data_IF_935636081392
#
_entry.id   IF_935636081392
#
_cell.length_a   1.000
_cell.length_b   1.000
_cell.length_c   1.000
_cell.angle_alpha   90.00
_cell.angle_beta   90.00
_cell.angle_gamma   90.00
#
_symmetry.space_group_name_H-M   'P 1'
#
loop_
_entity.id
_entity.type
_entity.pdbx_description
1 polymer ?
#
# COMPACT_ATOMS: atom_id res chain seq x y z
N UNK A 1 62.39 -1.21 33.44
CA UNK A 1 63.12 -2.31 33.50
C UNK A 1 62.21 -3.51 33.46
N UNK A 2 62.36 -4.36 32.84
CA UNK A 2 61.55 -6.19 33.04
C UNK A 2 60.14 -5.96 32.67
N UNK A 3 59.33 -6.57 31.15
CA UNK A 3 59.52 -7.99 30.59
C UNK A 3 58.71 -8.96 31.68
N UNK A 4 57.27 -9.13 31.64
CA UNK A 4 56.84 -10.44 31.96
C UNK A 4 55.73 -10.75 30.28
N UNK A 5 56.16 -11.52 29.54
CA UNK A 5 55.47 -11.89 28.34
C UNK A 5 54.87 -12.98 29.20
N UNK A 6 53.13 -13.57 28.62
CA UNK A 6 52.67 -14.60 29.45
C UNK A 6 51.86 -14.96 28.09
N UNK A 7 51.96 -16.19 27.88
CA UNK A 7 51.51 -17.17 26.83
C UNK A 7 50.42 -18.02 27.13
N UNK A 8 49.32 -17.32 25.98
CA UNK A 8 48.02 -18.16 25.93
C UNK A 8 48.01 -18.83 25.15
N UNK A 9 47.87 -20.54 26.36
CA UNK A 9 47.16 -21.71 25.06
C UNK A 9 46.04 -21.59 24.10
N UNK A 10 46.14 -21.63 22.67
CA UNK A 10 45.26 -21.93 22.45
C UNK A 10 44.44 -23.60 22.68
N UNK A 11 42.83 -23.27 23.63
CA UNK A 11 42.45 -24.92 23.34
C UNK A 11 41.27 -24.67 21.87
N UNK A 12 41.54 -25.96 21.66
CA UNK A 12 40.89 -26.47 19.99
C UNK A 12 39.40 -27.08 20.98
N UNK A 13 37.97 -26.65 20.52
CA UNK A 13 36.93 -27.04 20.60
C UNK A 13 36.27 -27.36 19.44
N UNK A 14 36.14 -28.60 19.32
CA UNK A 14 35.82 -29.43 18.02
C UNK A 14 34.37 -28.97 18.11
N UNK A 15 33.57 -28.62 17.02
CA UNK A 15 31.82 -28.09 16.57
C UNK A 15 32.06 -29.99 16.15
N UNK A 16 30.73 -30.68 16.82
CA UNK A 16 30.09 -31.85 16.39
C UNK A 16 28.96 -31.56 15.56
N UNK A 17 29.00 -32.04 14.15
CA UNK A 17 28.11 -31.42 13.14
C UNK A 17 27.02 -32.70 13.67
N UNK A 18 25.85 -32.13 13.61
CA UNK A 18 24.26 -33.17 13.76
C UNK A 18 23.69 -33.42 12.40
N UNK A 19 24.14 -34.24 11.60
CA UNK A 19 23.51 -34.34 10.61
C UNK A 19 22.11 -35.40 10.77
N UNK A 20 21.02 -34.27 10.75
CA UNK A 20 19.98 -34.73 10.81
C UNK A 20 19.16 -35.21 9.57
N UNK A 21 19.05 -36.85 9.61
CA UNK A 21 18.64 -37.86 8.52
C UNK A 21 17.03 -37.66 8.59
N UNK A 22 16.63 -37.35 7.50
CA UNK A 22 15.24 -37.45 6.64
C UNK A 22 15.08 -38.62 6.05
N UNK A 23 14.12 -39.47 6.70
CA UNK A 23 13.56 -40.80 6.63
C UNK A 23 12.81 -40.60 5.67
N UNK A 24 13.04 -41.03 4.07
CA UNK A 24 12.15 -40.83 3.39
C UNK A 24 11.19 -42.29 3.74
N UNK A 25 9.53 -42.49 4.02
CA UNK A 25 8.52 -43.40 3.76
C UNK A 25 8.29 -43.45 2.60
N UNK A 26 8.07 -44.49 1.88
CA UNK A 26 7.52 -45.07 0.74
C UNK A 26 6.20 -44.84 0.85
N UNK A 27 5.12 -44.57 0.22
CA UNK A 27 3.60 -45.05 -0.04
C UNK A 27 3.62 -45.43 -1.05
N UNK A 28 2.69 -46.56 -0.51
CA UNK A 28 2.27 -48.06 -1.71
C UNK A 28 1.21 -48.03 -2.20
N UNK A 29 1.42 -47.95 -3.18
CA UNK A 29 -0.01 -48.07 -4.00
C UNK A 29 -1.11 -48.74 -4.06
N UNK A 30 -2.45 -48.54 -4.12
CA UNK A 30 -3.23 -49.65 -4.39
C UNK A 30 -4.72 -48.94 -5.03
N UNK A 31 -4.90 -50.30 -6.09
CA UNK A 31 -5.68 -50.59 -6.75
C UNK A 31 -6.69 -49.44 -7.67
N UNK A 32 -7.18 -50.51 -8.98
CA UNK A 32 -7.94 -49.14 -9.44
C UNK A 32 -9.54 -49.64 -8.96
N UNK A 33 -9.79 -48.64 -9.01
CA UNK A 33 -12.01 -48.78 -9.19
C UNK A 33 -11.73 -47.69 -10.49
N UNK A 34 -12.83 -48.68 -11.53
CA UNK A 34 -13.54 -48.14 -12.37
C UNK A 34 -14.96 -47.53 -11.71
N UNK A 35 -14.52 -45.72 -12.02
CA UNK A 35 -16.07 -45.38 -11.73
C UNK A 35 -16.22 -44.11 -13.09
N UNK A 36 -16.86 -44.30 -13.90
CA UNK A 36 -17.32 -43.26 -14.54
C UNK A 36 -18.04 -42.22 -14.27
N UNK A 37 -17.19 -40.87 -13.60
CA UNK A 37 -17.35 -39.67 -12.62
C UNK A 37 -17.67 -38.91 -13.84
N UNK A 38 -18.33 -38.44 -14.50
CA UNK A 38 -18.22 -37.25 -14.89
C UNK A 38 -17.74 -36.38 -14.01
N UNK A 39 -16.10 -35.92 -14.17
CA UNK A 39 -15.41 -34.88 -13.12
C UNK A 39 -15.65 -33.51 -14.46
N UNK A 40 -16.37 -32.72 -13.82
CA UNK A 40 -16.30 -31.28 -14.05
C UNK A 40 -14.83 -30.83 -13.90
N UNK A 41 -14.09 -30.97 -15.00
CA UNK A 41 -12.67 -30.24 -15.00
C UNK A 41 -12.65 -29.02 -14.14
N UNK A 42 -11.63 -28.55 -13.69
CA UNK A 42 -11.40 -26.68 -13.22
C UNK A 42 -11.92 -26.32 -14.86
N UNK A 43 -12.99 -25.59 -14.62
CA UNK A 43 -13.20 -24.20 -15.85
C UNK A 43 -11.36 -23.76 -16.46
N UNK A 44 -11.34 -23.60 -17.00
CA UNK A 44 -10.32 -22.60 -17.42
C UNK A 44 -10.75 -21.38 -17.27
N UNK A 45 -11.01 -20.59 -16.23
CA UNK A 45 -11.93 -19.19 -16.14
C UNK A 45 -11.10 -18.73 -16.57
N UNK A 46 -11.20 -17.91 -17.61
CA UNK A 46 -10.85 -16.23 -18.49
C UNK A 46 -9.78 -15.96 -17.34
N UNK A 47 -8.64 -15.89 -17.27
CA UNK A 47 -7.53 -15.63 -16.86
C UNK A 47 -7.46 -13.91 -16.83
N UNK A 48 -8.34 -13.19 -17.69
CA UNK A 48 -7.93 -12.05 -17.81
C UNK A 48 -8.71 -11.70 -17.16
N UNK A 49 -8.39 -10.47 -16.19
CA UNK A 49 -8.93 -9.18 -15.31
C UNK A 49 -9.62 -8.37 -15.99
N UNK A 50 -10.78 -8.19 -16.24
CA UNK A 50 -11.42 -6.82 -17.10
C UNK A 50 -11.73 -5.39 -15.83
N UNK A 51 -11.07 -5.75 -14.41
CA UNK A 51 -10.88 -4.55 -13.58
C UNK A 51 -9.90 -5.19 -12.47
N UNK A 52 -9.10 -3.95 -12.38
CA UNK A 52 -8.16 -4.35 -11.14
C UNK A 52 -8.66 -3.56 -10.29
N UNK A 53 -8.43 -3.77 -8.73
CA UNK A 53 -8.48 -2.68 -7.76
C UNK A 53 -7.03 -2.94 -6.94
N UNK A 54 -6.17 -2.30 -7.15
CA UNK A 54 -4.40 -2.50 -6.53
C UNK A 54 -4.88 -1.66 -4.99
N UNK A 55 -4.84 -2.25 -4.22
CA UNK A 55 -5.19 -1.78 -2.71
C UNK A 55 -3.76 -1.89 -2.21
N UNK A 56 -3.38 -0.59 -1.30
CA UNK A 56 -1.75 -0.43 -0.80
C UNK A 56 -2.04 -0.06 0.61
N UNK A 57 -1.38 -0.50 1.59
CA UNK A 57 -1.57 0.23 2.79
C UNK A 57 0.18 0.80 2.47
N UNK A 58 0.16 1.55 2.84
CA UNK A 58 1.52 2.09 3.03
C UNK A 58 2.63 1.78 4.35
N UNK A 59 3.43 1.16 4.49
CA UNK A 59 4.01 0.67 5.85
C UNK A 59 3.00 -0.46 6.46
N UNK A 60 2.68 -1.39 5.02
CA UNK A 60 1.70 -2.09 5.79
C UNK A 60 2.57 -3.58 5.99
N UNK A 61 3.44 -3.51 7.17
CA UNK A 61 3.88 -5.37 7.88
C UNK A 61 3.42 -6.16 7.97
N UNK A 62 3.52 -7.44 8.19
CA UNK A 62 2.91 -8.68 8.91
C UNK A 62 2.42 -8.34 9.92
N UNK A 63 3.39 -7.70 11.08
CA UNK A 63 3.29 -7.04 12.33
C UNK A 63 2.18 -5.95 12.13
N UNK A 64 2.30 -5.11 11.61
CA UNK A 64 0.84 -4.04 11.03
C UNK A 64 -0.16 -4.93 10.88
N UNK A 65 -0.57 -5.87 9.91
CA UNK A 65 -1.44 -6.69 9.96
C UNK A 65 -1.93 -7.17 11.33
N UNK A 66 -1.26 -7.38 12.22
CA UNK A 66 -1.66 -8.59 13.01
C UNK A 66 -2.22 -7.60 14.36
N UNK A 67 -1.61 -6.15 14.75
CA UNK A 67 -1.79 -5.72 15.39
C UNK A 67 -3.64 -5.16 14.88
N UNK A 68 -3.78 -4.30 13.84
CA UNK A 68 -5.32 -4.60 13.29
C UNK A 68 -5.88 -5.44 13.41
N UNK A 69 -5.63 -6.74 12.83
CA UNK A 69 -6.59 -7.79 13.33
C UNK A 69 -6.44 -7.85 14.87
N UNK A 70 -5.61 -8.13 15.97
CA UNK A 70 -6.32 -8.47 17.28
C UNK A 70 -6.81 -7.46 17.89
N UNK A 71 -6.48 -5.71 17.40
CA UNK A 71 -6.98 -5.08 18.08
C UNK A 71 -8.81 -4.75 16.98
N UNK A 72 -9.11 -5.73 16.17
CA UNK A 72 -10.44 -5.31 15.51
C UNK A 72 -11.04 -6.54 15.45
N UNK A 73 -10.86 -7.81 15.47
CA UNK A 73 -11.52 -8.81 15.40
C UNK A 73 -11.36 -10.02 16.23
N UNK A 74 -9.83 -9.80 16.77
CA UNK A 74 -9.48 -10.64 18.16
C UNK A 74 -8.44 -11.91 17.32
N UNK A 75 -8.20 -13.05 18.38
CA UNK A 75 -7.31 -14.06 17.86
C UNK A 75 -7.93 -14.79 16.83
N UNK A 76 -9.41 -14.82 17.06
CA UNK A 76 -10.34 -16.29 16.26
C UNK A 76 -10.91 -14.86 15.18
N UNK A 77 -10.54 -14.43 15.02
CA UNK A 77 -11.44 -13.62 13.63
C UNK A 77 -10.42 -13.20 12.89
N UNK A 78 -10.89 -13.01 11.46
CA UNK A 78 -10.11 -12.77 10.06
C UNK A 78 -10.87 -11.35 9.55
N UNK A 79 -9.63 -10.28 9.36
CA UNK A 79 -9.84 -9.41 8.44
C UNK A 79 -9.89 -9.50 7.26
N UNK A 80 -11.10 -9.07 6.16
CA UNK A 80 -11.14 -8.61 4.64
C UNK A 80 -9.95 -8.80 4.51
N UNK A 81 -8.97 -8.29 4.39
CA UNK A 81 -8.11 -8.23 3.62
C UNK A 81 -7.17 -9.47 3.88
N UNK A 82 -7.17 -10.65 4.93
CA UNK A 82 -6.90 -12.01 5.25
C UNK A 82 -7.07 -12.95 4.35
N UNK A 83 -9.02 -12.25 4.33
CA UNK A 83 -9.82 -13.64 3.89
C UNK A 83 -9.54 -13.79 2.30
N UNK A 84 -8.66 -12.77 1.33
CA UNK A 84 -9.10 -12.99 -0.02
C UNK A 84 -8.28 -14.66 -0.09
N UNK A 85 -8.06 -15.33 -1.33
CA UNK A 85 -8.01 -16.43 -1.86
C UNK A 85 -7.02 -17.07 -1.49
N UNK A 86 -5.66 -16.23 -1.91
CA UNK A 86 -4.19 -16.14 -2.07
C UNK A 86 -3.38 -15.48 -1.57
N UNK A 87 -2.53 -15.70 -0.76
CA UNK A 87 -1.88 -15.48 0.03
C UNK A 87 -0.04 -15.50 -0.05
N UNK A 88 0.92 -14.55 -0.25
CA UNK A 88 2.00 -14.41 -0.42
C UNK A 88 2.86 -13.19 0.43
N UNK A 89 4.10 -12.96 0.17
CA UNK A 89 5.01 -11.75 0.62
C UNK A 89 5.84 -11.15 -0.30
N UNK A 90 6.20 -10.08 -0.18
CA UNK A 90 7.12 -9.61 -1.32
C UNK A 90 8.31 -9.00 -0.48
N UNK A 91 9.81 -8.82 -1.43
CA UNK A 91 10.84 -8.21 -0.99
C UNK A 91 10.32 -6.71 -1.20
N UNK A 92 11.23 -6.09 -0.58
CA UNK A 92 10.80 -4.66 -0.41
C UNK A 92 11.89 -4.03 -1.02
N UNK A 93 13.31 -3.97 -1.09
CA UNK A 93 14.52 -4.29 -1.49
C UNK A 93 13.89 -2.68 -2.83
N UNK A 94 14.63 -1.30 -2.47
CA UNK A 94 14.87 -0.48 -3.85
C UNK A 94 16.40 -0.75 -4.86
N UNK A 95 16.72 -0.52 -5.84
CA UNK A 95 17.68 -0.27 -6.11
C UNK A 95 18.66 0.83 -5.65
N UNK A 96 18.36 1.50 -4.82
CA UNK A 96 19.28 2.42 -4.01
C UNK A 96 20.59 2.07 -3.73
N UNK A 97 21.79 2.75 -4.11
CA UNK A 97 23.25 2.29 -3.85
C UNK A 97 23.62 3.21 -2.38
N UNK A 98 22.99 3.74 -1.73
CA UNK A 98 23.73 4.27 -0.52
C UNK A 98 22.67 3.68 0.84
N UNK A 99 21.21 3.45 0.38
CA UNK A 99 20.22 3.05 1.07
C UNK A 99 20.10 1.53 1.05
N UNK A 100 19.71 0.59 2.19
CA UNK A 100 19.46 -0.89 2.55
C UNK A 100 17.62 -0.92 2.06
N UNK A 101 16.82 -0.18 2.75
CA UNK A 101 15.86 0.46 2.80
C UNK A 101 15.32 1.02 1.78
N UNK A 102 13.98 0.81 1.16
CA UNK A 102 13.05 1.33 0.28
C UNK A 102 12.47 2.37 0.57
N UNK A 103 12.33 3.67 0.04
CA UNK A 103 11.14 4.74 0.57
C UNK A 103 9.89 4.19 -0.50
N UNK A 104 8.71 4.60 -0.19
CA UNK A 104 7.35 4.42 -0.91
C UNK A 104 7.77 4.58 -2.16
N UNK A 105 8.51 5.62 -2.53
CA UNK A 105 8.15 5.92 -4.20
C UNK A 105 9.49 4.78 -4.57
N UNK A 106 10.41 4.18 -4.31
CA UNK A 106 10.58 3.69 -5.00
C UNK A 106 9.94 2.08 -4.76
N UNK A 107 9.38 1.70 -3.28
CA UNK A 107 8.44 0.76 -3.14
C UNK A 107 7.40 0.51 -4.23
N UNK A 108 6.42 2.12 -4.23
CA UNK A 108 5.21 1.90 -5.34
C UNK A 108 5.54 1.89 -6.75
N UNK A 109 6.77 2.58 -7.31
CA UNK A 109 7.46 2.85 -8.74
C UNK A 109 7.69 0.64 -9.20
N UNK A 110 8.15 -0.11 -7.84
CA UNK A 110 8.42 -1.22 -8.23
C UNK A 110 7.34 -2.39 -8.71
N UNK A 111 6.47 -1.69 -7.91
CA UNK A 111 4.83 -2.47 -7.94
C UNK A 111 4.32 -1.66 -9.39
N UNK A 112 4.02 -0.14 -9.66
CA UNK A 112 3.95 0.36 -10.74
C UNK A 112 4.18 0.25 -12.47
N UNK A 113 5.98 -0.22 -12.36
CA UNK A 113 6.43 -0.24 -13.26
C UNK A 113 7.42 -1.56 -13.74
N UNK A 114 7.13 -2.13 -12.29
CA UNK A 114 8.23 -3.45 -12.87
C UNK A 114 9.82 -3.60 -12.86
N UNK A 115 10.00 -2.09 -12.40
CA UNK A 115 11.34 -1.74 -12.41
C UNK A 115 11.76 -1.25 -10.92
N UNK A 116 12.80 -1.77 -10.49
CA UNK A 116 13.84 -1.24 -9.15
C UNK A 116 14.20 0.33 -9.11
N UNK A 117 13.89 1.80 -8.69
CA UNK A 117 14.55 2.62 -8.36
C UNK A 117 15.47 2.93 -7.55
N UNK A 118 15.61 4.35 -7.22
CA UNK A 118 16.66 4.81 -6.28
C UNK A 118 15.08 5.38 -5.31
N UNK A 119 15.45 5.72 -4.09
CA UNK A 119 14.85 6.15 -3.10
C UNK A 119 14.32 7.60 -3.50
N UNK A 120 13.25 7.99 -3.27
CA UNK A 120 12.86 9.03 -3.84
C UNK A 120 11.71 9.11 -5.05
N UNK A 121 12.62 8.61 -6.29
CA UNK A 121 12.39 8.42 -7.64
C UNK A 121 11.06 7.85 -7.99
N UNK A 122 9.87 8.33 -8.38
CA UNK A 122 8.77 8.22 -9.35
C UNK A 122 8.44 8.06 -10.90
N UNK A 123 8.64 6.70 -11.21
CA UNK A 123 8.31 6.08 -12.17
C UNK A 123 9.32 6.58 -13.54
N UNK A 124 10.50 6.16 -12.91
CA UNK A 124 11.58 6.50 -13.48
C UNK A 124 12.75 5.46 -12.76
N UNK A 125 13.61 4.91 -14.17
CA UNK A 125 14.75 3.58 -13.73
C UNK A 125 15.76 4.77 -13.03
N UNK A 126 17.15 4.27 -12.39
CA UNK A 126 17.81 4.21 -12.03
C UNK A 126 18.70 5.56 -12.65
N UNK A 127 18.51 5.99 -13.71
CA UNK A 127 19.31 6.31 -15.35
C UNK A 127 18.21 7.95 -14.94
N UNK A 128 16.93 7.72 -14.26
CA UNK A 128 16.10 9.00 -14.30
C UNK A 128 15.42 9.02 -15.74
N UNK A 129 15.37 7.84 -16.34
CA UNK A 129 14.62 7.65 -17.48
C UNK A 129 13.58 6.95 -17.24
N UNK A 130 11.65 7.59 -17.47
CA UNK A 130 10.82 7.22 -17.93
C UNK A 130 10.27 5.52 -17.92
N UNK A 131 9.95 4.97 -16.69
CA UNK A 131 9.42 3.58 -17.21
C UNK A 131 8.04 3.57 -17.44
N UNK A 132 6.88 2.57 -18.04
CA UNK A 132 5.78 2.70 -18.32
C UNK A 132 5.03 2.23 -17.39
N UNK A 133 4.18 2.51 -16.91
CA UNK A 133 3.11 1.87 -15.22
C UNK A 133 2.05 1.14 -15.63
N UNK A 134 1.64 0.40 -14.50
CA UNK A 134 0.29 -0.47 -15.03
C UNK A 134 -0.83 0.64 -15.19
N UNK A 135 -0.78 1.43 -14.99
CA UNK A 135 -2.23 2.84 -14.92
C UNK A 135 -2.03 3.29 -16.41
N UNK A 136 -0.82 3.29 -16.80
CA UNK A 136 -0.25 3.76 -18.29
C UNK A 136 -0.64 2.68 -19.65
N UNK A 137 -0.56 1.32 -18.97
CA UNK A 137 -0.68 0.21 -19.68
C UNK A 137 -2.34 0.02 -19.78
N UNK A 138 -3.14 0.06 -18.50
CA UNK A 138 -4.30 -0.29 -18.59
C UNK A 138 -5.22 1.37 -19.52
N UNK A 139 -4.55 2.60 -19.58
CA UNK A 139 -5.07 3.45 -20.53
C UNK A 139 -4.76 3.30 -21.97
N UNK A 140 -3.10 2.24 -21.78
CA UNK A 140 -3.59 2.67 -23.61
C UNK A 140 -4.11 0.93 -23.88
N UNK A 141 -5.05 0.19 -23.25
CA UNK A 141 -5.82 -0.37 -23.34
C UNK A 141 -7.21 -0.30 -23.13
N UNK A 142 -7.42 0.75 -23.40
CA UNK A 142 -8.68 1.44 -23.30
C UNK A 142 -9.62 1.51 -22.52
N UNK A 143 -8.73 0.73 -21.22
CA UNK A 143 -9.56 1.41 -19.71
C UNK A 143 -9.53 2.41 -18.70
N UNK A 144 -10.48 2.51 -18.18
CA UNK A 144 -10.89 3.69 -17.29
C UNK A 144 -9.54 3.71 -16.19
N UNK A 145 -9.67 4.64 -15.62
CA UNK A 145 -7.99 4.37 -14.54
C UNK A 145 -8.75 4.97 -13.63
N UNK A 146 -8.01 5.54 -12.39
CA UNK A 146 -8.22 6.16 -11.00
C UNK A 146 -7.02 5.66 -9.67
N UNK A 147 -6.72 6.93 -9.15
CA UNK A 147 -5.72 7.25 -8.24
C UNK A 147 -6.97 7.70 -6.90
N UNK A 148 -6.67 7.60 -5.66
CA UNK A 148 -7.35 7.39 -4.42
C UNK A 148 -6.55 7.04 -3.63
N UNK A 149 -6.61 8.09 -2.44
CA UNK A 149 -5.25 7.76 -1.20
C UNK A 149 -5.88 8.72 -0.27
N UNK A 150 -5.53 8.51 1.17
CA UNK A 150 -5.96 9.43 2.25
C UNK A 150 -4.33 10.06 2.24
N UNK A 151 -3.33 10.37 1.58
CA UNK A 151 -2.03 11.17 1.31
C UNK A 151 -2.42 12.35 0.19
N UNK A 152 -1.32 13.37 0.02
CA UNK A 152 -2.10 14.01 -1.29
C UNK A 152 -1.83 13.24 -2.11
N UNK A 153 -2.86 13.93 -2.85
CA UNK A 153 -3.08 13.06 -4.27
C UNK A 153 -1.58 13.15 -5.26
N UNK A 154 -0.49 13.20 -4.94
CA UNK A 154 0.84 13.78 -5.96
C UNK A 154 1.99 13.21 -5.27
N UNK A 155 2.00 12.74 -3.75
CA UNK A 155 2.68 11.88 -3.05
C UNK A 155 3.51 10.42 -3.98
N UNK A 156 4.20 9.84 -3.14
CA UNK A 156 4.78 8.74 -3.95
C UNK A 156 4.04 7.53 -4.47
N UNK A 157 2.83 7.46 -3.84
CA UNK A 157 2.00 5.96 -4.31
C UNK A 157 1.59 6.34 -5.30
N UNK A 158 0.59 6.87 -5.06
CA UNK A 158 -0.69 7.43 -6.64
C UNK A 158 0.84 8.15 -7.78
N UNK A 159 1.68 9.23 -7.23
CA UNK A 159 2.65 9.64 -8.79
C UNK A 159 3.36 8.42 -8.96
N UNK A 160 4.05 7.83 -8.67
CA UNK A 160 4.41 5.96 -9.11
C UNK A 160 3.62 5.41 -9.91
N UNK A 161 2.33 5.61 -9.75
CA UNK A 161 1.62 4.74 -10.91
C UNK A 161 1.00 6.33 -12.07
N UNK A 162 0.78 7.47 -11.95
CA UNK A 162 0.69 8.43 -12.93
C UNK A 162 1.86 9.23 -13.15
N UNK A 163 3.16 9.36 -12.98
CA UNK A 163 4.27 10.73 -13.07
C UNK A 163 5.26 10.05 -13.02
N UNK A 164 6.08 10.33 -13.76
CA UNK A 164 7.57 10.01 -13.96
C UNK A 164 8.18 11.73 -13.60
N UNK A 165 8.80 11.58 -12.38
CA UNK A 165 9.92 12.64 -12.10
C UNK A 165 11.02 12.07 -11.36
N UNK A 166 11.99 12.23 -11.27
CA UNK A 166 13.27 11.76 -10.39
C UNK A 166 13.02 12.66 -8.90
N UNK A 167 12.25 13.23 -8.70
CA UNK A 167 12.42 13.29 -7.08
C UNK A 167 10.80 13.61 -6.94
N UNK A 168 10.22 12.90 -5.64
CA UNK A 168 9.19 12.59 -5.32
C UNK A 168 8.78 13.95 -4.98
N UNK A 169 9.47 14.66 -4.74
CA UNK A 169 9.25 16.72 -3.60
C UNK A 169 8.42 17.72 -5.14
N UNK A 170 8.88 16.97 -6.27
CA UNK A 170 8.49 18.23 -7.74
C UNK A 170 6.74 17.90 -7.61
N UNK A 171 5.90 17.55 -6.97
CA UNK A 171 4.76 17.49 -6.71
C UNK A 171 3.71 18.32 -7.44
N UNK A 172 3.83 19.66 -7.54
CA UNK A 172 3.33 20.12 -9.05
C UNK A 172 3.51 19.92 -10.05
N UNK A 173 4.36 19.24 -10.38
CA UNK A 173 4.65 18.68 -11.45
C UNK A 173 4.15 17.43 -12.08
N UNK A 174 3.91 16.70 -10.32
CA UNK A 174 3.27 15.06 -10.76
C UNK A 174 1.83 15.37 -10.91
N UNK A 175 1.36 16.61 -10.35
CA UNK A 175 0.10 17.17 -10.41
C UNK A 175 -0.33 17.71 -12.04
N UNK A 176 0.88 18.30 -12.78
CA UNK A 176 0.73 18.75 -14.21
C UNK A 176 0.68 17.19 -14.78
N UNK A 177 1.30 16.52 -15.04
CA UNK A 177 1.49 15.23 -15.42
C UNK A 177 0.39 14.46 -15.59
N UNK A 178 -0.48 14.33 -14.55
CA UNK A 178 -1.81 13.76 -14.14
C UNK A 178 -2.74 14.29 -14.77
N UNK A 179 -3.24 15.62 -15.34
CA UNK A 179 -3.79 16.38 -16.41
C UNK A 179 -3.13 16.18 -17.62
N UNK A 180 -1.85 16.05 -17.70
CA UNK A 180 -1.47 16.61 -19.52
C UNK A 180 -0.94 14.36 -19.62
N UNK A 181 -0.66 13.74 -19.07
CA UNK A 181 0.16 12.62 -19.37
C UNK A 181 -0.77 11.63 -19.16
N UNK A 182 -0.65 11.08 -17.80
CA UNK A 182 -1.51 9.67 -17.41
C UNK A 182 -3.26 9.79 -17.24
N UNK A 183 -3.32 11.17 -17.37
CA UNK A 183 -4.74 11.20 -17.57
C UNK A 183 -5.83 10.55 -17.07
N UNK A 184 -5.62 10.14 -15.21
CA UNK A 184 -6.36 9.27 -14.96
C UNK A 184 -8.14 9.76 -14.45
N UNK A 185 -9.16 9.08 -14.67
CA UNK A 185 -10.24 9.71 -14.99
C UNK A 185 -10.84 10.10 -13.78
N UNK A 186 -10.53 9.64 -12.36
CA UNK A 186 -10.68 9.87 -11.13
C UNK A 186 -9.66 9.97 -10.20
N UNK A 187 -9.21 11.11 -10.03
CA UNK A 187 -8.02 11.24 -8.47
C UNK A 187 -8.79 12.04 -7.69
N UNK A 188 -8.72 11.50 -5.79
CA UNK A 188 -9.70 11.37 -4.83
C UNK A 188 -8.17 11.37 -3.74
N UNK A 189 -8.37 12.11 -2.95
CA UNK A 189 -7.55 12.04 -2.08
C UNK A 189 -7.06 14.17 -1.46
N UNK A 190 -5.82 13.97 -0.49
CA UNK A 190 -5.54 15.35 -0.01
C UNK A 190 -4.82 16.39 -1.13
N UNK A 191 -3.58 17.04 -0.65
CA UNK A 191 -2.82 17.95 -1.18
C UNK A 191 -3.50 19.34 -2.19
N UNK A 192 -4.20 19.52 -1.67
CA UNK A 192 -4.18 20.63 -2.47
C UNK A 192 -3.83 21.55 -2.71
N UNK A 193 -2.45 22.10 -1.62
CA UNK A 193 -1.66 22.82 -1.90
C UNK A 193 -0.51 23.16 -3.29
N UNK A 194 -0.62 21.80 -3.73
CA UNK A 194 0.10 21.84 -4.75
C UNK A 194 -0.33 22.16 -6.18
N UNK A 195 -2.08 22.27 -5.47
CA UNK A 195 -3.00 22.67 -7.18
C UNK A 195 -3.17 23.80 -7.65
N UNK A 196 -2.98 24.69 -6.62
CA UNK A 196 -2.59 26.12 -6.47
C UNK A 196 -1.81 27.08 -6.28
N UNK A 197 -1.64 28.04 -7.05
CA UNK A 197 -0.39 29.17 -7.21
C UNK A 197 0.05 29.69 -5.31
N UNK A 198 1.52 29.49 -5.29
CA UNK A 198 1.53 30.40 -3.80
C UNK A 198 1.08 31.37 -3.43
N UNK A 199 -0.03 31.56 -1.98
CA UNK A 199 -0.58 32.52 -1.92
C UNK A 199 -2.16 32.74 -2.68
N UNK A 200 -2.78 31.31 -3.25
CA UNK A 200 -3.94 31.81 -3.87
C UNK A 200 -4.92 30.70 -3.80
N UNK A 201 -5.13 30.40 -2.04
CA UNK A 201 -5.20 29.29 -1.32
C UNK A 201 -6.72 28.82 -2.24
N UNK A 202 -7.29 27.29 -2.31
CA UNK A 202 -8.21 27.09 -2.97
C UNK A 202 -10.05 27.00 -2.55
N UNK A 203 -9.95 26.20 -1.70
CA UNK A 203 -11.64 25.78 -0.89
C UNK A 203 -10.58 25.25 0.42
N UNK A 204 -9.42 24.96 0.50
CA UNK A 204 -8.98 24.75 2.24
C UNK A 204 -8.40 25.82 2.14
N UNK A 205 -8.12 26.89 3.74
CA UNK A 205 -7.57 28.23 3.82
C UNK A 205 -6.33 27.67 4.20
N UNK A 206 -5.16 28.86 3.66
CA UNK A 206 -4.13 28.44 4.36
C UNK A 206 -3.64 29.16 5.56
N UNK A 207 -3.07 27.60 6.47
CA UNK A 207 -2.84 28.54 8.20
C UNK A 207 -1.56 28.47 8.10
N UNK A 208 -0.61 29.00 7.50
CA UNK A 208 0.88 28.77 8.26
C UNK A 208 1.27 29.26 9.29
N UNK A 209 0.36 29.92 10.02
CA UNK A 209 0.87 30.69 11.38
C UNK A 209 0.61 29.24 12.12
N UNK A 210 -0.25 28.15 12.23
CA UNK A 210 -0.52 26.91 12.64
C UNK A 210 0.59 26.14 12.18
N UNK A 211 0.67 25.71 11.06
CA UNK A 211 1.49 25.03 10.25
C UNK A 211 2.64 25.60 9.19
N UNK A 212 3.86 26.15 8.78
CA UNK A 212 3.97 26.82 8.12
C UNK A 212 3.95 25.93 6.68
N UNK A 213 4.09 24.51 6.26
CA UNK A 213 3.77 23.54 5.76
C UNK A 213 2.62 23.74 4.92
N UNK A 214 1.46 23.97 5.49
CA UNK A 214 -0.02 24.31 5.21
C UNK A 214 -0.09 25.24 4.76
N UNK A 215 0.13 25.60 3.11
CA UNK A 215 -0.22 26.89 2.18
C UNK A 215 -0.03 26.44 0.91
N UNK A 216 -0.76 26.98 -0.35
CA UNK A 216 -0.80 27.14 -1.43
C UNK A 216 0.44 27.30 -1.78
N UNK A 217 1.42 26.18 -2.60
CA UNK A 217 2.90 26.05 -2.95
C UNK A 217 2.99 25.73 -4.57
N UNK A 218 2.10 25.59 -5.38
CA UNK A 218 2.12 25.10 -6.52
C UNK A 218 2.91 25.72 -7.23
N UNK A 219 3.25 25.58 -8.59
CA UNK A 219 4.64 26.06 -9.54
C UNK A 219 4.31 26.12 -10.69
N UNK A 220 3.28 25.21 -11.06
CA UNK A 220 2.61 25.46 -12.53
C UNK A 220 1.31 25.91 -12.35
N UNK A 221 0.93 26.87 -11.81
CA UNK A 221 -0.31 27.74 -12.30
C UNK A 221 -1.23 26.99 -11.19
N UNK A 222 -2.75 27.56 -11.66
CA UNK A 222 -3.61 27.31 -11.07
C UNK A 222 -4.55 25.69 -11.99
N UNK A 223 -3.82 24.32 -11.53
CA UNK A 223 -4.13 23.40 -12.03
C UNK A 223 -5.48 22.62 -11.54
N UNK A 224 -6.30 23.13 -10.55
CA UNK A 224 -7.50 23.08 -10.67
C UNK A 224 -8.63 23.82 -11.56
N UNK A 225 -8.49 24.95 -12.35
CA UNK A 225 -8.71 25.34 -13.38
C UNK A 225 -8.73 24.69 -14.32
N UNK A 226 -7.12 24.49 -14.40
CA UNK A 226 -7.00 23.41 -15.65
C UNK A 226 -7.65 22.18 -15.89
N UNK A 227 -7.87 21.71 -14.63
CA UNK A 227 -8.67 20.26 -14.50
C UNK A 227 -9.82 20.04 -15.15
N UNK A 228 -10.14 21.82 -14.83
CA UNK A 228 -11.89 21.81 -15.33
C UNK A 228 -11.97 22.07 -17.15
N UNK A 229 -10.93 22.96 -17.26
CA UNK A 229 -11.02 22.88 -18.76
C UNK A 229 -10.76 21.46 -19.86
N UNK A 230 -9.99 20.66 -18.82
CA UNK A 230 -10.02 19.30 -19.22
C UNK A 230 -10.95 18.46 -19.21
N UNK A 231 -12.15 18.86 -18.31
CA UNK A 231 -13.87 18.11 -18.06
C UNK A 231 -13.29 17.62 -16.96
N UNK A 232 -12.67 17.87 -15.80
CA UNK A 232 -13.00 17.31 -15.01
C UNK A 232 -14.00 17.76 -13.71
N UNK A 233 -14.91 17.53 -12.85
CA UNK A 233 -15.63 17.77 -12.12
C UNK A 233 -15.13 17.96 -10.94
N UNK A 234 -14.07 19.21 -10.23
CA UNK A 234 -13.77 19.74 -9.20
C UNK A 234 -14.71 19.55 -7.73
N UNK A 235 -14.07 18.80 -6.92
CA UNK A 235 -15.09 18.54 -5.50
C UNK A 235 -13.89 18.92 -4.42
N UNK A 236 -14.02 19.23 -3.12
CA UNK A 236 -13.65 19.45 -1.84
C UNK A 236 -14.02 19.29 -0.79
N UNK A 237 -14.99 18.58 -1.27
CA UNK A 237 -16.12 18.22 0.50
C UNK A 237 -16.93 16.91 -0.05
N UNK A 238 -17.59 16.31 1.11
CA UNK A 238 -18.15 14.83 1.19
C UNK A 238 -19.14 15.13 0.18
N UNK A 239 -19.93 16.28 0.25
CA UNK A 239 -21.43 16.52 -0.57
C UNK A 239 -21.01 16.64 -1.92
N UNK A 240 -19.95 17.74 -2.00
CA UNK A 240 -19.69 18.03 -3.64
C UNK A 240 -19.31 16.17 -4.28
N UNK A 241 -18.33 15.21 -3.76
CA UNK A 241 -18.27 13.80 -3.98
C UNK A 241 -19.49 13.31 -4.14
N UNK A 242 -20.05 13.45 -3.53
CA UNK A 242 -21.19 12.67 -3.57
C UNK A 242 -22.37 12.91 -4.65
N UNK A 243 -22.53 14.18 -4.67
CA UNK A 243 -23.39 14.67 -6.03
C UNK A 243 -22.30 14.72 -7.06
N UNK A 244 -21.23 14.15 -7.46
CA UNK A 244 -20.65 14.59 -8.42
C UNK A 244 -21.17 13.24 -9.51
N UNK A 245 -21.46 13.86 -10.84
CA UNK A 245 -21.80 13.11 -11.88
C UNK A 245 -20.91 13.07 -13.12
N UNK A 246 -19.85 13.33 -13.39
CA UNK A 246 -18.72 13.25 -13.96
C UNK A 246 -18.25 11.98 -14.23
N UNK A 247 -17.78 11.98 -15.73
CA UNK A 247 -17.02 10.54 -15.97
C UNK A 247 -15.57 10.85 -15.38
N UNK A 248 -15.20 12.02 -15.48
CA UNK A 248 -13.81 12.22 -14.96
C UNK A 248 -13.99 13.12 -13.94
N UNK A 249 -13.08 12.82 -12.52
CA UNK A 249 -13.46 13.60 -11.15
C UNK A 249 -11.91 13.90 -10.84
N UNK A 250 -11.90 14.91 -9.96
CA UNK A 250 -10.85 15.31 -9.46
C UNK A 250 -11.35 15.94 -7.80
N UNK A 251 -11.17 15.29 -7.00
CA UNK A 251 -11.46 15.47 -5.68
C UNK A 251 -10.03 15.82 -4.64
N UNK A 252 -10.02 17.16 -4.09
CA UNK A 252 -8.79 17.15 -3.28
C UNK A 252 -9.38 17.85 -1.60
N UNK A 253 -9.24 17.04 -0.42
CA UNK A 253 -10.16 17.31 0.61
C UNK A 253 -9.14 17.61 1.84
N UNK A 254 -8.24 17.88 1.45
CA UNK A 254 -7.08 18.37 2.46
C UNK A 254 -6.30 19.13 2.04
N UNK A 255 -5.37 20.39 2.68
CA UNK A 255 -4.32 21.02 1.84
C UNK A 255 -3.09 20.24 1.86
N UNK A 256 -2.91 19.25 2.33
CA UNK A 256 -2.17 18.03 2.86
C UNK A 256 -2.53 16.71 3.00
N UNK A 257 -1.80 16.14 3.80
CA UNK A 257 -2.53 14.43 3.87
C UNK A 257 -3.69 14.86 4.76
N UNK A 258 -5.23 13.99 4.60
CA UNK A 258 -6.58 13.72 4.95
C UNK A 258 -6.63 13.11 6.76
N UNK A 259 -5.37 13.48 7.20
CA UNK A 259 -4.93 13.17 8.63
C UNK A 259 -4.22 14.18 9.46
N UNK A 260 -3.54 14.15 10.91
CA UNK A 260 -2.46 14.92 11.71
C UNK A 260 -1.81 14.00 11.98
N UNK A 261 -0.72 14.10 11.36
CA UNK A 261 -0.06 13.16 11.33
C UNK A 261 1.46 14.21 12.74
N UNK A 262 1.15 13.28 13.79
CA UNK A 262 1.54 14.08 15.28
C UNK A 262 1.81 12.84 16.35
N UNK A 263 2.73 13.06 17.80
CA UNK A 263 3.11 12.28 18.35
C UNK A 263 1.71 11.92 18.83
N UNK A 264 1.33 11.14 19.17
CA UNK A 264 -0.26 10.35 20.22
C UNK A 264 -0.24 11.08 21.83
N UNK A 265 -1.44 12.10 21.11
CA UNK A 265 -2.21 12.69 22.26
C UNK A 265 -1.61 14.56 21.93
N UNK A 266 -0.95 14.54 21.11
CA UNK A 266 -0.04 15.92 20.65
C UNK A 266 -0.74 16.58 19.63
N UNK A 267 -2.34 16.11 19.33
CA UNK A 267 -3.14 16.69 18.90
C UNK A 267 -3.12 16.00 17.33
N UNK A 268 -2.57 14.30 17.04
CA UNK A 268 -2.53 13.56 16.45
C UNK A 268 -4.21 13.37 15.92
N UNK A 269 -4.74 12.84 14.84
CA UNK A 269 -6.08 12.66 14.53
C UNK A 269 -6.01 11.77 13.09
N UNK A 270 -7.42 10.87 13.05
CA UNK A 270 -7.19 10.31 11.67
C UNK A 270 -9.18 10.12 11.86
N UNK A 271 -9.73 11.36 11.09
CA UNK A 271 -10.99 11.75 10.66
C UNK A 271 -10.98 12.73 9.31
N UNK A 272 -10.54 12.11 8.31
CA UNK A 272 -10.24 12.14 7.10
C UNK A 272 -11.83 13.06 6.72
N UNK A 273 -11.90 14.39 6.10
CA UNK A 273 -13.51 15.00 5.67
C UNK A 273 -14.10 13.89 4.85
N UNK A 274 -13.58 13.10 3.90
CA UNK A 274 -14.10 12.20 3.27
C UNK A 274 -13.31 10.55 3.65
N UNK A 275 -13.96 9.71 4.28
CA UNK A 275 -13.29 8.25 4.66
C UNK A 275 -13.01 7.77 3.29
N UNK A 276 -11.63 7.25 3.19
CA UNK A 276 -11.65 6.17 2.20
C UNK A 276 -12.34 5.39 1.48
N UNK A 277 -13.14 4.83 2.20
CA UNK A 277 -13.87 3.85 1.94
C UNK A 277 -15.21 4.82 0.65
N UNK A 278 -15.56 5.99 1.29
CA UNK A 278 -16.63 6.73 0.40
C UNK A 278 -16.02 7.18 -1.19
N UNK A 279 -14.62 7.62 -0.72
CA UNK A 279 -14.02 7.88 -1.76
C UNK A 279 -13.45 6.83 -2.99
N UNK A 280 -13.15 5.30 -2.35
CA UNK A 280 -13.19 4.48 -3.16
C UNK A 280 -14.45 3.75 -3.73
N UNK A 281 -15.79 3.75 -3.03
CA UNK A 281 -17.06 3.57 -3.65
C UNK A 281 -17.64 4.32 -4.80
N UNK A 282 -16.74 5.59 -4.48
CA UNK A 282 -17.22 6.69 -5.52
C UNK A 282 -16.33 6.55 -6.63
N UNK A 283 -15.28 6.44 -6.70
CA UNK A 283 -14.39 5.82 -7.28
C UNK A 283 -14.74 4.31 -8.88
N UNK A 284 -15.07 3.42 -8.17
CA UNK A 284 -16.08 1.97 -8.38
C UNK A 284 -17.14 2.57 -9.34
N UNK A 285 -17.74 3.90 -8.57
CA UNK A 285 -18.85 4.17 -9.49
C UNK A 285 -18.72 4.65 -10.81
N UNK A 286 -17.63 5.31 -10.72
CA UNK A 286 -17.54 6.23 -11.83
C UNK A 286 -16.73 5.59 -12.71
N UNK A 287 -15.91 4.84 -12.44
CA UNK A 287 -15.06 3.51 -13.53
C UNK A 287 -15.85 1.84 -13.76
N UNK A 288 -16.65 2.04 -13.33
CA UNK A 288 -17.56 0.73 -13.47
C UNK A 288 -18.38 1.16 -15.01
N UNK A 289 -18.30 2.32 -15.40
CA UNK A 289 -19.18 3.08 -16.28
C UNK A 289 -18.60 2.34 -17.63
N UNK A 290 -16.90 2.40 -17.71
CA UNK A 290 -16.12 1.85 -18.96
C UNK A 290 -16.62 0.35 -19.32
N UNK A 291 -16.35 0.22 -20.93
CA UNK A 291 -17.08 -1.47 -20.80
C UNK A 291 -15.70 -2.02 -21.17
N UNK A 292 -14.69 -1.16 -20.84
CA UNK A 292 -13.18 -2.12 -21.29
C UNK A 292 -12.63 -2.76 -19.87
N UNK A 293 -13.04 -2.24 -18.64
CA UNK A 293 -13.51 -2.10 -17.65
C UNK A 293 -12.13 -1.24 -17.13
N UNK A 294 -11.43 -1.15 -15.99
CA UNK A 294 -10.29 -0.38 -14.75
C UNK A 294 -9.25 -0.70 -14.30
N UNK A 295 -8.69 0.25 -14.10
CA UNK A 295 -7.17 0.06 -13.55
C UNK A 295 -7.77 0.89 -12.01
N UNK A 296 -7.73 0.57 -10.74
CA UNK A 296 -8.12 1.74 -9.84
C UNK A 296 -6.92 1.25 -8.62
N UNK A 297 -6.14 2.33 -8.03
CA UNK A 297 -4.91 2.40 -7.11
C UNK A 297 -5.97 3.08 -5.80
N UNK A 298 -6.14 2.17 -4.74
CA UNK A 298 -6.43 2.66 -3.57
C UNK A 298 -4.99 2.49 -2.78
N UNK A 299 -4.83 3.78 -1.81
CA UNK A 299 -3.81 3.46 -0.64
C UNK A 299 -4.32 4.39 0.83
N UNK A 300 -3.98 3.11 1.61
CA UNK A 300 -4.12 3.94 2.97
C UNK A 300 -2.64 4.20 3.51
N UNK A 301 -2.24 5.98 3.64
CA UNK A 301 -0.88 5.53 3.93
C UNK A 301 -0.69 5.92 5.50
N UNK A 302 -1.89 6.74 6.12
CA UNK A 302 -1.57 6.71 7.70
C UNK A 302 -1.32 5.82 8.50
N UNK A 303 -1.41 4.00 7.59
CA UNK A 303 -0.58 3.07 8.46
C UNK A 303 0.78 3.64 8.85
N UNK A 304 1.36 3.80 7.38
CA UNK A 304 3.45 4.76 7.68
C UNK A 304 2.88 5.70 8.39
N UNK A 305 2.40 6.85 8.13
CA UNK A 305 2.73 7.93 8.90
C UNK A 305 2.84 7.99 10.27
N UNK A 306 1.56 7.44 11.21
CA UNK A 306 1.37 6.82 12.27
C UNK A 306 2.28 5.61 13.42
N UNK A 307 2.84 5.39 12.26
CA UNK A 307 4.12 3.96 12.43
C UNK A 307 5.24 4.59 13.03
N UNK A 308 6.01 5.66 11.95
CA UNK A 308 6.99 6.98 12.16
C UNK A 308 6.77 7.55 13.25
N UNK A 309 5.47 7.77 14.15
CA UNK A 309 5.22 8.27 15.10
C UNK A 309 5.24 7.66 16.70
N UNK A 310 5.32 6.10 16.36
CA UNK A 310 5.42 5.31 17.03
C UNK A 310 3.79 5.35 17.74
N UNK A 311 2.75 5.69 17.33
CA UNK A 311 1.16 5.81 17.63
C UNK A 311 0.15 4.52 17.15
N UNK A 312 0.96 3.78 18.23
CA UNK A 312 -0.58 2.40 17.74
C UNK A 312 -1.67 2.31 17.65
N UNK A 313 -2.29 3.79 18.26
CA UNK A 313 -3.74 3.88 18.62
C UNK A 313 -4.55 4.26 17.07
N UNK A 314 -3.64 5.43 16.36
CA UNK A 314 -3.96 6.03 15.10
C UNK A 314 -3.57 4.62 13.77
N UNK A 315 -2.40 3.91 14.08
CA UNK A 315 -2.16 3.26 13.04
C UNK A 315 -3.03 1.77 12.70
N UNK A 316 -4.34 1.59 14.31
CA UNK A 316 -4.72 0.73 14.31
C UNK A 316 -6.71 1.34 13.49
N UNK A 317 -6.51 2.88 13.31
CA UNK A 317 -7.52 3.23 13.09
C UNK A 317 -7.29 3.28 11.66
N UNK A 318 -5.95 3.60 11.11
CA UNK A 318 -6.02 3.92 9.65
C UNK A 318 -6.38 2.32 9.15
N UNK A 319 -5.63 1.17 9.78
CA UNK A 319 -5.79 -0.01 9.42
C UNK A 319 -7.45 -0.83 9.07
N UNK A 320 -8.17 -0.20 9.95
CA UNK A 320 -9.43 -0.28 10.26
C UNK A 320 -10.11 0.48 8.77
N UNK A 321 -10.04 1.73 8.62
CA UNK A 321 -10.59 1.97 7.34
C UNK A 321 -10.10 1.27 6.30
N UNK A 322 -8.66 0.99 6.04
CA UNK A 322 -8.01 0.00 5.17
C UNK A 322 -8.89 -1.21 4.89
N UNK A 323 -9.09 -1.57 5.80
CA UNK A 323 -10.15 -3.61 6.01
C UNK A 323 -11.34 -3.06 5.21
N UNK A 324 -12.19 -1.82 6.01
CA UNK A 324 -13.43 -1.58 5.75
C UNK A 324 -13.20 -1.84 4.11
N UNK A 325 -12.39 -0.99 3.59
CA UNK A 325 -12.63 -0.37 2.31
C UNK A 325 -11.90 -1.61 1.32
N UNK A 326 -10.93 -3.00 2.08
CA UNK A 326 -10.90 -4.34 1.26
C UNK A 326 -12.31 -5.01 1.41
N UNK A 327 -12.73 -4.43 2.15
CA UNK A 327 -14.36 -5.84 2.62
C UNK A 327 -15.13 -4.81 0.77
N UNK A 328 -15.47 -3.45 0.49
CA UNK A 328 -16.12 -2.86 -0.11
C UNK A 328 -15.82 -3.26 -1.66
N UNK A 329 -14.36 -3.30 -2.02
CA UNK A 329 -13.63 -4.32 -3.05
C UNK A 329 -13.67 -5.41 -3.36
N UNK A 330 -13.93 -6.18 -2.09
CA UNK A 330 -14.88 -7.50 -2.52
C UNK A 330 -15.76 -7.91 -2.61
N UNK A 331 -16.70 -6.79 -1.69
CA UNK A 331 -18.30 -6.96 -2.58
C UNK A 331 -18.71 -6.13 -3.78
N UNK A 332 -17.65 -5.55 -4.20
CA UNK A 332 -17.84 -5.05 -5.80
C UNK A 332 -17.51 -6.67 -6.77
N UNK A 333 -15.84 -6.93 -6.40
CA UNK A 333 -15.82 -8.15 -7.14
C UNK A 333 -16.82 -9.26 -7.19
N UNK A 334 -17.65 -9.47 -6.25
CA UNK A 334 -18.40 -10.53 -6.08
C UNK A 334 -19.45 -10.55 -6.85
N UNK A 335 -20.16 -9.17 -7.23
CA UNK A 335 -21.00 -8.49 -8.30
C UNK A 335 -20.19 -8.34 -9.66
N UNK A 336 -19.26 -7.78 -9.94
CA UNK A 336 -18.65 -7.67 -10.91
C UNK A 336 -17.33 -8.85 -11.54
N UNK A 337 -17.94 -9.80 -11.93
CA UNK A 337 -17.07 -10.65 -12.43
C UNK A 337 -16.15 -10.28 -13.12
N UNK A 338 -14.89 -11.03 -12.96
CA UNK A 338 -13.41 -10.67 -14.12
C UNK A 338 -12.95 -9.63 -13.12
N UNK A 339 -12.99 -8.94 -11.94
CA UNK A 339 -12.20 -7.90 -11.26
C UNK A 339 -11.31 -8.52 -10.22
N UNK A 340 -9.78 -8.76 -10.59
CA UNK A 340 -8.75 -8.29 -9.63
C UNK A 340 -8.82 -7.66 -8.60
N UNK A 341 -9.01 -7.86 -7.23
CA UNK A 341 -8.62 -7.26 -6.21
C UNK A 341 -7.16 -7.73 -5.36
N UNK A 342 -6.29 -7.26 -4.92
CA UNK A 342 -4.89 -7.18 -4.30
C UNK A 342 -4.58 -6.31 -3.55
N UNK A 343 -3.91 -7.00 -2.07
CA UNK A 343 -4.04 -6.14 -1.18
C UNK A 343 -2.79 -6.29 -0.40
N UNK A 344 -1.42 -5.32 -1.00
CA UNK A 344 0.02 -4.98 -0.34
C UNK A 344 0.19 -4.00 0.19
N UNK A 345 1.26 -4.63 0.90
CA UNK A 345 2.34 -3.34 1.47
C UNK A 345 3.50 -3.02 0.87
N UNK A 346 4.00 -1.98 0.39
CA UNK A 346 5.46 -1.26 0.13
C UNK A 346 6.57 -1.71 0.98
N UNK A 347 6.19 -1.53 2.16
CA UNK A 347 7.58 -1.75 2.78
C UNK A 347 6.61 -1.82 4.68
N UNK A 348 7.81 -2.02 5.83
CA UNK A 348 6.64 -1.63 6.73
C UNK A 348 7.23 -0.89 8.03
N UNK A 349 6.80 0.22 8.73
CA UNK A 349 7.47 0.72 9.26
C UNK A 349 7.24 0.51 10.76
N UNK A 350 8.38 1.56 11.50
CA UNK A 350 8.41 1.59 13.09
C UNK A 350 8.73 0.02 13.42
N UNK A 351 9.31 -0.40 12.83
CA UNK A 351 9.96 -2.17 13.61
C UNK A 351 8.99 -2.71 14.29
N UNK A 352 7.70 -2.43 14.29
CA UNK A 352 6.66 -3.00 15.23
C UNK A 352 6.56 -4.52 15.45
N UNK A 353 7.10 -4.90 16.84
CA UNK A 353 6.12 -5.89 17.99
C UNK A 353 5.30 -5.93 18.44
N UNK A 354 4.60 -7.25 18.76
CA UNK A 354 3.30 -7.32 19.48
C UNK A 354 3.57 -7.95 20.43
N UNK A 355 3.26 -7.80 22.08
CA UNK A 355 3.66 -8.39 23.04
C UNK A 355 2.95 -8.37 24.32
N UNK A 356 2.67 -9.56 25.35
CA UNK A 356 2.34 -9.41 26.52
C UNK A 356 2.47 -8.38 27.17
N UNK A 357 1.40 -8.00 28.15
CA UNK A 357 1.35 -7.30 29.18
C UNK A 357 1.86 -7.64 30.13
N UNK A 358 3.56 -7.23 30.51
CA UNK A 358 4.37 -8.00 31.61
C UNK A 358 5.18 -6.85 32.06
N UNK A 359 4.78 -6.60 33.51
CA UNK A 359 5.15 -5.97 34.33
C UNK A 359 6.72 -6.53 34.32
N UNK A 360 7.41 -7.80 34.09
CA UNK A 360 8.07 -7.90 34.18
C UNK A 360 9.44 -8.00 32.92
N UNK A 361 8.69 -7.52 32.15
CA UNK A 361 9.18 -6.99 30.40
C UNK A 361 10.43 -6.81 30.34
N UNK A 362 11.05 -7.88 30.01
CA UNK A 362 12.72 -7.50 29.56
C UNK A 362 13.32 -6.56 28.31
N UNK A 363 12.28 -6.62 27.38
CA UNK A 363 12.47 -5.68 26.44
C UNK A 363 13.24 -4.60 26.54
N UNK A 364 14.62 -4.65 26.61
CA UNK A 364 15.44 -3.47 27.03
C UNK A 364 14.87 -2.26 26.82
N UNK A 365 14.33 -1.34 28.53
CA UNK A 365 14.12 -0.13 28.68
C UNK A 365 14.95 0.55 28.32
N UNK A 366 14.20 1.98 27.07
CA UNK A 366 15.34 2.53 26.35
C UNK A 366 15.72 2.37 25.07
N UNK A 367 15.82 1.23 24.64
CA UNK A 367 15.85 1.04 23.34
C UNK A 367 14.77 0.69 22.38
N UNK A 368 13.29 0.56 23.00
CA UNK A 368 12.57 0.50 22.29
C UNK A 368 11.26 2.00 22.95
N UNK A 369 10.30 2.03 21.96
CA UNK A 369 8.93 3.08 22.40
C UNK A 369 7.76 1.98 22.42
N UNK A 370 7.50 1.98 24.08
CA UNK A 370 6.28 0.25 24.11
C UNK A 370 4.90 2.02 24.09
N UNK A 371 3.92 1.16 23.36
CA UNK A 371 2.60 1.65 23.35
C UNK A 371 1.28 0.50 23.61
N UNK A 372 0.21 1.20 24.36
CA UNK A 372 -0.79 0.49 24.87
C UNK A 372 -0.66 0.72 26.48
N UNK A 373 -1.61 -0.44 27.13
CA UNK A 373 -2.35 -1.79 26.38
C UNK A 373 -2.83 -1.35 26.25
N UNK A 374 -3.68 -2.17 25.18
CA UNK A 374 -4.70 -2.51 23.50
C UNK A 374 -5.61 -3.32 24.62
N UNK A 375 -6.85 -2.96 24.15
CA UNK A 375 -7.28 -4.45 24.46
C UNK A 375 -7.70 -5.53 23.28
N UNK A 376 -7.83 -7.16 23.32
CA UNK A 376 -7.81 -7.63 22.63
C UNK A 376 -9.19 -8.06 22.53
N UNK A 377 -9.71 -7.61 20.99
CA UNK A 377 -10.93 -7.72 20.55
C UNK A 377 -11.64 -9.16 21.24
N UNK A 378 -13.33 -9.04 22.00
CA UNK A 378 -13.92 -10.62 22.00
C UNK A 378 -13.44 -10.85 23.68
N UNK A 379 -11.89 -10.12 24.00
CA UNK A 379 -11.56 -10.95 24.87
C UNK A 379 -10.95 -10.21 26.14
N UNK A 380 -10.69 -10.31 27.67
CA UNK A 380 -10.62 -9.58 28.67
C UNK A 380 -8.85 -9.75 28.63
N UNK A 381 -8.42 -9.93 27.37
CA UNK A 381 -7.04 -9.74 27.52
C UNK A 381 -6.30 -9.03 26.92
N UNK A 382 -5.39 -8.37 26.95
CA UNK A 382 -4.50 -6.89 26.73
C UNK A 382 -3.06 -7.47 25.98
N UNK A 383 -2.57 -6.35 25.40
CA UNK A 383 -1.25 -6.78 24.55
C UNK A 383 -0.91 -5.55 24.59
N UNK A 384 0.49 -5.45 24.53
CA UNK A 384 1.49 -3.84 24.11
C UNK A 384 2.09 -3.84 22.64
N UNK A 385 2.42 -2.91 22.33
CA UNK A 385 3.44 -2.74 21.12
C UNK A 385 4.63 -2.02 21.16
N UNK A 386 5.67 -2.59 20.77
CA UNK A 386 6.82 -2.37 20.91
C UNK A 386 7.22 -1.68 19.61
N UNK A 387 8.23 -0.65 19.29
CA UNK A 387 8.78 0.39 18.54
C UNK A 387 9.90 0.10 18.14
N UNK A 388 10.75 -0.13 17.48
CA UNK A 388 12.48 -0.08 17.40
C UNK A 388 12.88 0.78 16.70
N UNK A 389 12.36 1.24 15.78
CA UNK A 389 12.61 2.69 15.30
C UNK A 389 11.50 3.90 14.13
N UNK A 390 11.74 4.93 14.16
CA UNK A 390 10.81 5.84 13.98
C UNK A 390 11.21 5.64 11.93
N UNK A 391 11.73 4.78 11.51
CA UNK A 391 11.76 4.75 10.01
C UNK A 391 11.27 3.49 9.37
N UNK A 392 11.49 3.41 8.06
CA UNK A 392 10.76 2.24 7.81
C UNK A 392 12.10 0.96 7.74
N UNK A 393 11.38 -0.01 7.76
CA UNK A 393 12.36 -1.68 7.88
C UNK A 393 12.64 -2.39 6.63
N UNK A 394 13.76 -3.59 6.61
CA UNK A 394 13.85 -4.16 5.03
C UNK A 394 13.08 -5.53 5.43
N UNK A 395 11.71 -5.49 6.16
CA UNK A 395 10.58 -6.72 6.37
C UNK A 395 9.85 -7.00 5.45
N UNK A 396 10.47 -8.16 4.90
CA UNK A 396 8.76 -8.52 3.79
C UNK A 396 7.86 -8.14 4.05
N UNK A 397 6.69 -7.66 3.28
CA UNK A 397 5.26 -7.25 3.26
C UNK A 397 4.13 -8.36 2.90
N UNK A 398 3.32 -8.45 3.62
CA UNK A 398 2.45 -9.25 3.15
C UNK A 398 1.40 -9.17 1.65
N UNK A 399 1.50 -9.76 0.85
CA UNK A 399 0.39 -9.28 -0.19
C UNK A 399 -1.18 -10.67 0.00
N UNK A 400 -2.09 -10.09 -0.43
CA UNK A 400 -2.82 -11.38 -0.43
C UNK A 400 -3.92 -10.72 -1.60
N UNK A 401 -5.08 -11.98 -2.26
CA UNK A 401 -5.31 -11.32 -3.60
C UNK A 401 -6.30 -12.35 -4.10
N UNK A 402 -7.34 -11.93 -4.77
CA UNK A 402 -8.38 -12.81 -5.44
C UNK A 402 -8.65 -12.43 -6.42
N UNK A 403 -9.21 -13.44 -8.05
CA UNK A 403 -10.05 -12.97 -8.90
C UNK A 403 -8.99 -13.28 -10.24
N UNK A 404 -9.12 -13.30 -11.05
CA UNK A 404 -8.25 -13.71 -12.35
C UNK A 404 -6.91 -13.06 -12.35
N UNK A 405 -5.76 -14.63 -12.19
CA UNK A 405 -4.57 -13.77 -12.37
C UNK A 405 -4.10 -14.24 -10.79
N UNK A 406 -4.94 -14.29 -9.72
CA UNK A 406 -4.74 -13.60 -8.05
C UNK A 406 -3.52 -15.17 -8.14
N UNK A 407 -3.63 -16.18 -8.26
CA UNK A 407 -2.69 -17.23 -8.37
C UNK A 407 -1.11 -17.09 -8.54
N UNK A 408 -1.26 -15.85 -9.28
CA UNK A 408 0.53 -15.76 -9.68
C UNK A 408 0.68 -14.98 -8.71
N UNK A 409 0.39 -14.03 -7.76
CA UNK A 409 0.68 -13.36 -6.91
C UNK A 409 0.99 -14.35 -4.94
N UNK A 410 0.67 -15.48 -5.58
CA UNK A 410 0.81 -16.32 -3.99
C UNK A 410 2.20 -16.59 -3.63
N UNK A 411 2.28 -17.19 -2.26
CA UNK A 411 4.21 -17.34 -2.09
C UNK A 411 4.84 -16.21 -2.29
N UNK A 412 6.34 -16.61 -2.34
CA UNK A 412 7.32 -15.62 -2.33
C UNK A 412 7.67 -14.60 -3.13
N UNK A 413 8.20 -13.84 -3.49
CA UNK A 413 7.94 -12.94 -4.88
C UNK A 413 9.08 -11.48 -4.66
N UNK A 414 8.86 -11.18 -5.50
CA UNK A 414 10.05 -9.68 -5.57
C UNK A 414 8.77 -8.53 -5.83
N UNK A 415 8.80 -6.99 -5.29
CA UNK A 415 8.19 -6.18 -5.66
C UNK A 415 7.87 -6.10 -6.88
N UNK A 416 9.04 -6.18 -7.80
CA UNK A 416 8.36 -6.07 -9.64
C UNK A 416 7.82 -7.08 -10.19
N UNK A 417 7.73 -8.79 -9.02
CA UNK A 417 6.83 -9.64 -9.85
C UNK A 417 5.71 -9.26 -9.77
N UNK A 418 5.36 -8.40 -9.01
CA UNK A 418 3.81 -7.92 -8.46
C UNK A 418 3.18 -7.13 -9.80
N UNK A 419 4.29 -6.20 -11.06
CA UNK A 419 4.03 -5.42 -11.38
C UNK A 419 3.49 -6.60 -13.02
N UNK A 420 4.27 -7.65 -12.87
CA UNK A 420 4.04 -8.51 -13.83
C UNK A 420 3.08 -9.64 -14.00
N UNK A 421 2.67 -9.81 -12.54
CA UNK A 421 1.58 -10.57 -12.59
C UNK A 421 0.10 -9.71 -12.73
N UNK A 422 -0.11 -8.45 -11.91
CA UNK A 422 -1.21 -7.69 -12.12
C UNK A 422 -1.07 -7.20 -14.12
N UNK A 423 0.39 -6.79 -14.84
CA UNK A 423 0.15 -6.85 -16.27
C UNK A 423 -0.93 -7.87 -17.04
N UNK A 424 -0.28 -9.31 -16.84
CA UNK A 424 -0.48 -10.65 -17.58
C UNK A 424 -2.28 -10.66 -17.13
N UNK A 425 -2.42 -10.33 -15.64
CA UNK A 425 -4.48 -10.29 -15.25
C UNK A 425 -4.72 -9.55 -16.25
N UNK A 426 -4.31 -8.12 -16.72
CA UNK A 426 -5.11 -7.60 -17.67
C UNK A 426 -4.80 -7.79 -18.89
N UNK A 427 -4.05 -8.01 -19.59
CA UNK A 427 -3.89 -8.58 -21.00
C UNK A 427 -4.22 -9.87 -21.28
N UNK A 428 -4.66 -10.79 -20.43
CA UNK A 428 -4.94 -12.40 -20.53
C UNK A 428 -3.60 -12.78 -21.60
N UNK A 429 -4.25 -14.55 -21.50
CA UNK A 429 -2.99 -15.23 -22.32
C UNK A 429 -2.76 -14.71 -23.53
N UNK A 430 -1.82 -13.89 -23.89
CA UNK A 430 -1.28 -13.46 -25.38
C UNK A 430 -1.66 -14.68 -26.30
N UNK A 431 -2.47 -14.78 -27.59
CA UNK A 431 -2.36 -15.76 -28.61
C UNK A 431 -1.04 -16.10 -28.93
N UNK A 432 -0.40 -16.95 -28.58
CA UNK A 432 0.61 -17.32 -29.03
C UNK A 432 0.26 -18.25 -30.26
#
# INVERSE_FOLDING_TARGET
MQSRRGQLRAGTTGVAAAAALVMLLPFGGSERGDGQGHGHGPGHGNDRARNVIFIQGDGLGLSHRELIRLATVGKDGQLAMDSLEHAGWTTTDSADPEEAVTDSAAGATAFASGVRTYNGAVGVDVDGNPVPTLLEAARGAGKATGLVTTAQVTDATPAAFGAHVPDRGDQSEIARQFLESSRPDVVLGGGEDWWFPAGEPGAWEDNPAKDPTEQSKGTEGNLVERAQDLGYTYVSDAEGLADARGRKLLGLFANEEMFEQRNEGEGDLYEPEVPLVDMTAKALDVLKRDRDGFFLLVEEEAVDEFAHRSNATRTIQAGQALDETVALALDFAEENRGTLVLVVGDHATGGLAIENVDPEDESGEGATTEDGPFDLAGSDLQFTVDWTTGGHTGEATPITAQGPGAARLAGAQRNTDVHDAVLRAMQGRGRG
#
